data_IF_025778921660
#
_entry.id   IF_025778921660
#
_cell.length_a   1.000
_cell.length_b   1.000
_cell.length_c   1.000
_cell.angle_alpha   90.00
_cell.angle_beta   90.00
_cell.angle_gamma   90.00
#
_symmetry.space_group_name_H-M   'P 1'
#
loop_
_entity.id
_entity.type
_entity.pdbx_description
1 polymer ?
#
# COMPACT_ATOMS: atom_id res chain seq x y z
N UNK A 1 36.03 50.10 -14.18
CA UNK A 1 36.05 49.13 -15.13
C UNK A 1 35.05 47.95 -14.43
N UNK A 2 34.02 48.78 -14.33
CA UNK A 2 32.74 47.57 -13.83
C UNK A 2 31.49 47.65 -14.85
N UNK A 3 31.49 48.40 -15.93
CA UNK A 3 30.08 48.63 -17.30
C UNK A 3 30.01 47.39 -17.89
N UNK A 4 31.42 46.50 -18.02
CA UNK A 4 31.11 45.49 -19.21
C UNK A 4 30.93 44.34 -18.41
N UNK A 5 30.33 44.06 -17.03
CA UNK A 5 30.29 42.88 -16.31
C UNK A 5 28.27 42.95 -16.23
N UNK A 6 27.81 44.05 -16.36
CA UNK A 6 26.33 44.22 -16.12
C UNK A 6 25.49 43.88 -17.75
N UNK A 7 26.31 44.61 -18.46
CA UNK A 7 25.92 44.21 -19.83
C UNK A 7 25.75 42.44 -20.74
N UNK A 8 26.95 42.18 -20.23
CA UNK A 8 26.58 40.63 -20.26
C UNK A 8 25.93 39.36 -19.88
N UNK A 9 25.69 40.35 -18.07
CA UNK A 9 24.81 39.26 -17.48
C UNK A 9 22.99 39.88 -17.91
N UNK A 10 22.64 41.16 -18.87
CA UNK A 10 21.46 41.42 -19.42
C UNK A 10 21.27 40.14 -20.05
N UNK A 11 22.63 40.05 -21.07
CA UNK A 11 22.59 39.21 -22.61
C UNK A 11 22.31 38.06 -21.86
N UNK A 12 22.56 37.40 -20.79
CA UNK A 12 22.61 36.20 -20.56
C UNK A 12 21.22 35.89 -19.93
N UNK A 13 20.42 36.60 -18.96
CA UNK A 13 19.37 36.48 -19.00
C UNK A 13 18.26 36.92 -19.79
N UNK A 14 18.89 37.54 -21.05
CA UNK A 14 17.79 37.64 -22.13
C UNK A 14 17.51 36.48 -23.20
N UNK A 15 18.91 35.84 -22.97
CA UNK A 15 18.80 34.01 -24.09
C UNK A 15 18.43 33.22 -22.70
N UNK A 16 18.44 33.60 -22.00
CA UNK A 16 17.51 32.17 -21.02
C UNK A 16 16.45 32.69 -20.86
N UNK A 17 15.17 33.76 -21.02
CA UNK A 17 13.80 33.73 -20.94
C UNK A 17 13.77 33.50 -22.60
N UNK A 18 14.10 34.02 -23.73
CA UNK A 18 13.82 33.09 -24.96
C UNK A 18 14.20 31.75 -24.94
N UNK A 19 15.14 30.86 -24.39
CA UNK A 19 15.05 29.58 -24.21
C UNK A 19 14.03 29.28 -23.31
N UNK A 20 13.18 29.94 -22.12
CA UNK A 20 11.76 29.20 -21.68
C UNK A 20 10.89 29.95 -22.25
N UNK A 21 10.70 30.75 -23.09
CA UNK A 21 9.60 30.54 -24.22
C UNK A 21 9.37 29.52 -25.07
N UNK A 22 10.58 29.45 -25.91
CA UNK A 22 10.60 28.30 -26.54
C UNK A 22 10.11 26.96 -26.06
N UNK A 23 10.80 26.95 -25.05
CA UNK A 23 10.25 25.74 -23.95
C UNK A 23 8.39 25.52 -24.21
N UNK A 24 8.29 26.87 -23.32
CA UNK A 24 6.87 27.07 -23.50
C UNK A 24 5.78 26.30 -24.53
N UNK A 25 6.26 27.50 -25.49
CA UNK A 25 5.83 27.17 -27.00
C UNK A 25 5.98 25.45 -26.97
N UNK A 26 6.92 25.32 -27.15
CA UNK A 26 6.93 23.51 -27.66
C UNK A 26 6.20 22.44 -26.54
N UNK A 27 5.99 23.05 -25.36
CA UNK A 27 5.15 22.48 -24.26
C UNK A 27 3.97 22.60 -24.57
N UNK A 28 3.63 23.93 -25.04
CA UNK A 28 2.18 24.42 -25.17
C UNK A 28 0.99 23.27 -26.87
N UNK A 29 2.13 22.96 -27.21
CA UNK A 29 2.44 22.52 -29.19
C UNK A 29 1.96 20.91 -28.37
N UNK A 30 2.73 20.41 -27.57
CA UNK A 30 2.99 18.83 -27.46
C UNK A 30 1.58 18.88 -26.87
N UNK A 31 0.81 19.55 -25.72
CA UNK A 31 -0.49 19.76 -25.02
C UNK A 31 -1.29 19.33 -26.32
N UNK A 32 -1.07 20.50 -26.71
CA UNK A 32 -2.14 20.44 -28.17
C UNK A 32 -2.31 19.39 -29.29
N UNK A 33 -1.36 18.59 -29.65
CA UNK A 33 -1.35 17.36 -30.30
C UNK A 33 -1.92 16.21 -28.89
N UNK A 34 -1.61 16.22 -27.89
CA UNK A 34 -2.46 15.26 -26.92
C UNK A 34 -3.96 15.46 -26.72
N UNK A 35 -4.25 16.67 -26.72
CA UNK A 35 -5.61 16.80 -26.55
C UNK A 35 -6.38 16.17 -27.82
N UNK A 36 -6.13 16.55 -28.80
CA UNK A 36 -6.51 15.94 -30.49
C UNK A 36 -6.37 14.43 -30.78
N UNK A 37 -5.46 13.73 -29.55
CA UNK A 37 -5.21 12.16 -29.81
C UNK A 37 -6.06 12.19 -28.76
N UNK A 38 -6.49 12.78 -27.43
CA UNK A 38 -7.58 12.37 -26.29
C UNK A 38 -9.00 12.22 -27.26
N UNK A 39 -9.28 13.22 -27.84
CA UNK A 39 -10.19 13.83 -28.62
C UNK A 39 -10.80 12.27 -29.71
N UNK A 40 -10.06 12.17 -30.47
CA UNK A 40 -9.72 11.10 -31.46
C UNK A 40 -10.30 9.68 -30.82
N UNK A 41 -9.20 9.62 -29.95
CA UNK A 41 -9.43 7.84 -28.97
C UNK A 41 -10.89 7.93 -28.65
N UNK A 42 -11.67 8.98 -28.33
CA UNK A 42 -13.06 9.09 -27.27
C UNK A 42 -13.72 9.12 -28.22
N UNK A 43 -13.49 9.69 -29.79
CA UNK A 43 -14.23 9.69 -30.90
C UNK A 43 -14.81 8.35 -31.24
N UNK A 44 -13.77 7.73 -31.42
CA UNK A 44 -13.19 5.85 -31.56
C UNK A 44 -13.68 4.91 -30.78
N UNK A 45 -14.21 5.57 -29.81
CA UNK A 45 -14.69 4.91 -28.41
C UNK A 45 -15.94 4.76 -27.92
N UNK A 46 -16.92 6.02 -28.58
CA UNK A 46 -18.18 6.40 -29.01
C UNK A 46 -18.69 5.78 -30.27
N UNK A 47 -17.86 5.16 -31.09
CA UNK A 47 -18.32 4.82 -32.60
C UNK A 47 -18.35 3.17 -32.66
N UNK A 48 -17.37 2.88 -31.52
CA UNK A 48 -17.23 1.53 -31.28
C UNK A 48 -17.75 0.77 -30.15
N UNK A 49 -19.10 1.97 -29.34
CA UNK A 49 -20.30 1.28 -28.69
C UNK A 49 -21.52 1.94 -29.23
N UNK A 50 -21.68 1.50 -30.65
CA UNK A 50 -22.93 1.74 -31.19
C UNK A 50 -23.53 0.23 -31.38
N UNK A 51 -24.63 0.16 -30.78
CA UNK A 51 -25.70 -0.89 -30.68
C UNK A 51 -25.99 -1.35 -31.82
N UNK A 52 -25.21 -2.90 -32.69
CA UNK A 52 -25.81 -3.39 -33.62
C UNK A 52 -26.96 -3.56 -33.09
N UNK A 53 -28.23 -3.56 -34.52
CA UNK A 53 -29.40 -4.24 -34.00
C UNK A 53 -29.08 -5.86 -34.71
N UNK A 54 -29.90 -6.33 -33.59
CA UNK A 54 -29.84 -7.57 -33.92
C UNK A 54 -30.31 -8.30 -34.99
N UNK A 55 -29.82 -8.97 -35.85
CA UNK A 55 -29.79 -10.13 -36.81
C UNK A 55 -29.52 -11.20 -35.60
N UNK A 56 -31.40 -11.88 -36.10
CA UNK A 56 -30.86 -13.22 -35.11
C UNK A 56 -30.02 -14.11 -35.47
N UNK A 57 -29.43 -15.01 -34.54
CA UNK A 57 -28.39 -16.10 -34.89
C UNK A 57 -26.88 -16.27 -34.36
N UNK A 58 -26.84 -16.07 -33.37
CA UNK A 58 -24.87 -17.32 -32.71
C UNK A 58 -25.64 -17.15 -31.30
N UNK A 59 -25.74 -18.45 -30.71
CA UNK A 59 -25.59 -18.63 -29.23
C UNK A 59 -24.01 -18.60 -29.09
N UNK A 60 -22.80 -17.43 -28.73
CA UNK A 60 -21.61 -17.72 -28.44
C UNK A 60 -21.23 -16.35 -27.70
N UNK A 61 -21.97 -15.48 -27.38
CA UNK A 61 -21.45 -14.52 -26.77
C UNK A 61 -21.95 -14.49 -25.12
N UNK A 62 -23.32 -14.94 -25.01
CA UNK A 62 -23.39 -14.90 -23.55
C UNK A 62 -22.73 -15.85 -22.87
N UNK A 63 -21.60 -16.33 -23.33
CA UNK A 63 -20.25 -17.48 -22.59
C UNK A 63 -19.19 -16.43 -22.23
N UNK A 64 -19.07 -15.71 -23.04
CA UNK A 64 -17.91 -14.61 -22.87
C UNK A 64 -18.09 -13.50 -21.37
N UNK A 65 -18.89 -12.75 -21.75
CA UNK A 65 -19.71 -12.21 -20.38
C UNK A 65 -20.21 -13.32 -19.24
N UNK A 66 -19.16 -14.16 -18.73
CA UNK A 66 -19.33 -14.72 -17.85
C UNK A 66 -20.10 -13.36 -16.89
N UNK A 67 -21.49 -13.38 -16.56
CA UNK A 67 -22.05 -12.37 -15.40
C UNK A 67 -21.47 -11.97 -14.03
N UNK A 68 -20.38 -11.27 -14.19
CA UNK A 68 -19.47 -10.89 -13.01
C UNK A 68 -20.16 -10.67 -12.04
N UNK A 69 -20.85 -11.60 -11.42
CA UNK A 69 -21.08 -11.23 -10.11
C UNK A 69 -21.32 -10.25 -9.09
N UNK A 70 -21.69 -9.44 -8.74
CA UNK A 70 -21.38 -8.29 -8.35
C UNK A 70 -21.83 -8.25 -6.46
N UNK A 71 -20.73 -8.14 -5.88
CA UNK A 71 -21.00 -7.94 -4.36
C UNK A 71 -20.93 -6.70 -3.88
N UNK A 72 -22.45 -5.96 -3.51
CA UNK A 72 -21.96 -4.67 -2.75
C UNK A 72 -21.96 -4.82 -1.48
N UNK A 73 -20.75 -4.32 -1.11
CA UNK A 73 -20.85 -4.19 0.21
C UNK A 73 -21.69 -3.22 0.94
N UNK A 74 -22.24 -4.16 2.19
CA UNK A 74 -23.02 -3.47 2.77
C UNK A 74 -22.50 -2.00 4.00
N UNK A 75 -23.44 -2.19 4.85
CA UNK A 75 -23.02 -0.90 6.14
C UNK A 75 -21.94 -1.62 6.55
N UNK A 76 -20.86 -0.49 7.15
CA UNK A 76 -20.16 -1.07 8.03
C UNK A 76 -20.23 -1.35 9.44
N UNK A 77 -21.61 -1.64 10.00
CA UNK A 77 -21.82 -2.40 10.69
C UNK A 77 -22.45 -4.05 11.26
N UNK A 78 -22.53 -3.98 9.85
CA UNK A 78 -23.30 -4.89 8.82
C UNK A 78 -22.40 -6.39 8.13
N UNK A 79 -21.34 -5.66 7.62
CA UNK A 79 -20.77 -6.63 6.48
C UNK A 79 -19.52 -6.63 6.59
N UNK A 80 -18.99 -7.99 6.99
CA UNK A 80 -17.63 -7.80 7.67
C UNK A 80 -16.51 -7.56 6.22
N UNK A 81 -16.71 -7.36 5.06
CA UNK A 81 -15.63 -7.39 3.87
C UNK A 81 -16.04 -5.73 3.98
N UNK A 82 -16.41 -4.90 5.11
CA UNK A 82 -16.40 -3.26 5.04
C UNK A 82 -15.41 -3.01 5.44
N UNK A 83 -14.29 -2.36 5.23
CA UNK A 83 -13.34 -1.88 5.42
C UNK A 83 -12.69 -1.17 7.15
N UNK A 84 -14.27 -0.56 7.28
CA UNK A 84 -14.66 0.18 8.60
C UNK A 84 -15.32 -0.79 9.37
N UNK A 85 -15.74 -2.03 9.32
CA UNK A 85 -16.39 -3.11 9.53
C UNK A 85 -15.76 -3.16 11.35
N UNK A 86 -15.97 -2.52 12.63
CA UNK A 86 -15.69 -2.84 13.98
C UNK A 86 -15.41 -4.03 14.58
N UNK A 87 -14.72 -5.23 13.60
CA UNK A 87 -14.39 -6.32 13.45
C UNK A 87 -14.19 -6.99 15.68
N UNK A 88 -14.99 -7.97 16.02
CA UNK A 88 -14.54 -7.98 17.60
C UNK A 88 -13.07 -9.56 17.88
N UNK A 89 -12.84 -9.96 16.46
CA UNK A 89 -11.63 -10.59 16.59
C UNK A 89 -10.19 -10.14 17.14
N UNK A 90 -9.97 -11.03 17.34
CA UNK A 90 -8.48 -10.89 18.43
C UNK A 90 -7.35 -9.81 17.99
N UNK A 91 -7.28 -9.34 16.70
CA UNK A 91 -6.53 -8.37 16.43
C UNK A 91 -7.03 -7.10 16.47
N UNK A 92 -8.32 -6.72 16.57
CA UNK A 92 -9.01 -5.14 16.50
C UNK A 92 -8.82 -4.89 17.73
N UNK A 93 -9.41 -3.83 18.23
CA UNK A 93 -9.28 -2.96 19.84
C UNK A 93 -8.26 -3.57 20.70
N UNK A 94 -6.98 -3.31 19.87
CA UNK A 94 -5.42 -3.55 20.55
C UNK A 94 -4.62 -2.80 19.51
N UNK A 95 -3.47 -3.37 20.03
CA UNK A 95 -2.20 -2.58 19.36
C UNK A 95 -2.00 -2.79 17.42
N UNK A 96 -1.60 -2.22 17.06
CA UNK A 96 -1.09 -3.13 15.11
C UNK A 96 -0.18 -4.20 15.45
N UNK A 97 1.25 -3.85 16.13
CA UNK A 97 1.66 -4.97 16.33
C UNK A 97 0.94 -6.39 16.57
N UNK A 98 -0.42 -7.04 16.88
CA UNK A 98 -1.00 -7.86 17.58
C UNK A 98 -1.34 -8.53 15.96
N UNK A 99 -1.60 -7.85 15.12
CA UNK A 99 -1.47 -8.21 13.59
C UNK A 99 -0.81 -8.50 12.66
N UNK A 100 0.10 -7.31 12.96
CA UNK A 100 1.44 -7.64 12.28
C UNK A 100 2.44 -7.61 13.08
N UNK A 101 3.21 -8.68 13.83
CA UNK A 101 3.92 -8.60 14.47
C UNK A 101 5.53 -8.03 13.80
N UNK A 102 5.82 -7.97 12.25
CA UNK A 102 7.03 -7.79 11.76
C UNK A 102 7.25 -5.86 12.00
N UNK A 103 6.32 -5.28 12.75
CA UNK A 103 6.14 -4.03 12.49
C UNK A 103 7.40 -3.48 13.16
N UNK A 104 8.54 -2.52 12.51
CA UNK A 104 9.73 -2.21 13.23
C UNK A 104 9.50 -0.83 14.12
N UNK A 105 8.88 -0.50 13.63
CA UNK A 105 8.64 1.30 14.35
C UNK A 105 7.70 1.20 15.61
N UNK A 106 8.39 1.28 16.60
CA UNK A 106 7.70 1.48 17.82
C UNK A 106 6.47 2.35 17.66
N UNK A 107 5.94 3.38 17.16
CA UNK A 107 5.03 3.93 17.04
C UNK A 107 4.28 3.60 16.46
N UNK A 108 4.61 2.39 15.00
CA UNK A 108 3.67 2.04 14.36
C UNK A 108 2.70 0.18 14.98
N UNK A 109 3.74 -0.27 16.23
CA UNK A 109 3.58 -1.28 17.03
C UNK A 109 2.73 -0.70 17.93
N UNK A 110 2.94 0.41 18.71
CA UNK A 110 1.59 0.50 19.43
C UNK A 110 0.46 1.46 19.02
N UNK A 111 0.05 1.74 17.98
CA UNK A 111 -0.92 2.72 17.46
C UNK A 111 -2.16 1.59 17.51
N UNK A 112 -3.07 1.73 17.92
CA UNK A 112 -4.17 0.99 18.63
C UNK A 112 -5.29 0.94 17.46
N UNK A 113 -5.38 0.15 16.62
CA UNK A 113 -6.40 -0.07 15.26
C UNK A 113 -7.65 -0.93 15.84
N UNK A 114 -9.21 -0.57 15.22
CA UNK A 114 -10.43 -0.54 15.29
C UNK A 114 -11.22 -1.83 14.50
N UNK A 115 -10.56 -1.67 13.15
CA UNK A 115 -10.89 -1.72 11.98
C UNK A 115 -9.70 -2.36 11.23
N UNK A 116 -10.26 -2.91 9.83
CA UNK A 116 -9.46 -2.90 8.75
C UNK A 116 -8.68 -1.90 8.37
N UNK A 117 -9.16 -0.63 7.99
CA UNK A 117 -9.13 0.46 7.00
C UNK A 117 -7.38 0.80 8.67
N UNK A 118 -8.05 1.23 9.06
CA UNK A 118 -6.89 2.04 10.43
C UNK A 118 -5.71 0.68 10.61
N UNK A 119 -5.75 -0.54 10.48
CA UNK A 119 -5.12 -1.37 10.07
C UNK A 119 -4.04 -1.20 9.09
N UNK A 120 -4.76 -1.10 7.50
CA UNK A 120 -4.03 -0.33 6.67
C UNK A 120 -3.41 0.61 6.54
N UNK A 121 -4.04 1.60 6.93
CA UNK A 121 -3.18 2.80 6.96
C UNK A 121 -1.94 2.96 8.08
N UNK A 122 -2.10 1.97 8.61
CA UNK A 122 -0.37 2.02 9.92
C UNK A 122 0.25 1.26 9.03
N UNK A 123 -0.29 -0.19 8.22
CA UNK A 123 0.74 -1.02 7.11
C UNK A 123 1.03 -0.04 6.14
N UNK A 124 0.02 0.69 5.52
CA UNK A 124 0.51 1.37 4.39
C UNK A 124 1.79 2.95 4.95
N UNK A 125 1.49 3.32 5.85
CA UNK A 125 2.76 4.13 6.13
C UNK A 125 4.26 3.06 6.45
N UNK A 126 3.74 2.75 7.00
CA UNK A 126 5.09 1.93 7.24
C UNK A 126 5.99 1.01 6.50
N UNK A 127 5.11 0.52 5.61
CA UNK A 127 5.86 -0.11 4.14
C UNK A 127 5.95 1.00 3.19
N UNK A 128 5.49 1.74 3.04
CA UNK A 128 5.58 2.67 1.67
C UNK A 128 7.59 2.98 1.49
N UNK A 129 7.67 2.36 -0.08
CA UNK A 129 9.26 2.46 -0.08
C UNK A 129 9.42 4.04 -0.46
N UNK A 130 8.77 4.83 -0.73
CA UNK A 130 9.07 6.25 -0.77
C UNK A 130 9.48 7.16 0.19
N UNK A 131 8.94 6.65 1.39
CA UNK A 131 8.87 7.51 2.58
C UNK A 131 10.07 6.95 3.27
N UNK A 132 11.00 7.99 4.03
CA UNK A 132 11.98 8.12 5.16
C UNK A 132 11.33 7.69 7.02
N UNK A 133 11.76 7.70 7.05
CA UNK A 133 11.24 7.20 8.97
C UNK A 133 10.76 8.59 8.87
N UNK A 134 11.32 9.43 9.22
CA UNK A 134 10.47 10.56 9.58
C UNK A 134 9.47 10.84 9.14
N UNK A 135 9.05 11.03 8.04
CA UNK A 135 7.85 11.40 7.20
C UNK A 135 6.99 10.09 7.79
N UNK A 136 7.23 8.60 7.62
CA UNK A 136 6.19 7.66 8.46
C UNK A 136 5.95 7.85 9.56
N UNK A 137 6.70 8.37 10.44
CA UNK A 137 6.69 9.12 11.88
C UNK A 137 5.52 9.86 12.11
N UNK A 138 6.39 11.34 11.48
CA UNK A 138 5.26 12.47 11.07
C UNK A 138 3.70 12.23 10.98
N UNK A 139 3.27 10.87 9.49
CA UNK A 139 2.32 10.46 9.39
C UNK A 139 1.48 9.50 10.33
N UNK A 140 2.21 9.21 11.07
CA UNK A 140 1.65 8.27 12.05
C UNK A 140 0.68 8.87 13.55
N UNK A 141 1.36 10.15 13.45
CA UNK A 141 0.81 10.56 14.59
C UNK A 141 -0.46 11.22 14.71
N UNK A 142 -0.44 11.73 12.72
CA UNK A 142 -1.75 12.22 12.10
C UNK A 142 -3.24 11.45 12.34
N UNK A 143 -3.85 11.81 13.34
CA UNK A 143 -4.85 11.43 14.01
C UNK A 143 -6.00 10.46 12.55
N UNK A 144 -6.24 11.37 11.98
CA UNK A 144 -7.31 11.35 10.44
C UNK A 144 -6.24 11.16 9.78
N UNK A 145 -5.25 10.26 9.46
CA UNK A 145 -4.93 9.68 8.34
C UNK A 145 -5.54 8.87 7.61
N UNK A 146 -5.59 9.72 5.94
CA UNK A 146 -6.21 9.02 5.48
C UNK A 146 -4.99 7.99 4.20
N UNK A 147 -4.29 8.24 4.56
CA UNK A 147 -2.87 7.47 3.39
C UNK A 147 -3.18 5.54 3.42
N UNK A 148 -3.22 5.71 2.29
CA UNK A 148 -3.72 4.46 2.45
C UNK A 148 -2.71 3.49 0.81
N UNK A 149 -1.89 2.59 0.77
CA UNK A 149 -1.58 2.18 -0.44
C UNK A 149 -2.19 0.21 -0.88
N UNK A 150 -2.32 -0.07 -1.51
CA UNK A 150 -2.16 -1.10 -2.74
C UNK A 150 -1.61 -2.02 -1.04
N UNK A 151 -0.50 -2.46 -0.93
CA UNK A 151 0.73 -3.07 -0.19
C UNK A 151 -0.13 -2.73 1.03
N UNK A 152 0.09 -2.26 1.90
CA UNK A 152 -0.68 -1.49 2.92
C UNK A 152 -1.90 -2.48 3.70
N UNK A 153 -3.11 -2.75 2.37
CA UNK A 153 -4.14 -2.43 2.46
C UNK A 153 -4.26 -4.32 2.39
N UNK A 154 -3.22 -4.78 1.52
CA UNK A 154 -2.72 -6.41 1.32
C UNK A 154 -2.63 -7.15 2.44
N UNK A 155 -1.94 -6.62 3.45
CA UNK A 155 -0.73 -6.58 4.76
C UNK A 155 -2.39 -6.74 5.54
N UNK A 156 -3.01 -5.97 5.63
CA UNK A 156 -4.03 -6.13 6.71
C UNK A 156 -5.25 -6.89 6.38
N UNK A 157 -5.55 -6.85 5.25
CA UNK A 157 -6.51 -8.45 4.88
C UNK A 157 -6.29 -9.63 4.88
N UNK A 158 -4.70 -9.82 4.97
CA UNK A 158 -3.85 -11.01 4.95
C UNK A 158 -4.34 -11.53 6.50
N UNK A 159 -3.84 -10.44 7.23
CA UNK A 159 -3.93 -10.47 8.44
C UNK A 159 -5.21 -10.92 9.26
N UNK A 160 -5.97 -10.44 9.10
CA UNK A 160 -7.64 -10.30 8.76
C UNK A 160 -8.30 -11.53 8.48
N UNK A 161 -7.89 -12.41 7.40
CA UNK A 161 -8.34 -13.21 7.11
C UNK A 161 -7.68 -14.72 8.01
N UNK A 162 -6.19 -14.69 8.45
CA UNK A 162 -5.76 -15.48 9.15
C UNK A 162 -6.29 -15.51 10.68
N UNK A 163 -6.83 -14.80 11.09
CA UNK A 163 -7.55 -14.47 12.31
C UNK A 163 -8.73 -14.52 12.21
N UNK A 164 -9.51 -14.27 11.89
CA UNK A 164 -11.03 -14.07 11.72
C UNK A 164 -11.34 -15.13 10.82
N UNK A 165 -12.56 -15.92 11.26
CA UNK A 165 -13.38 -16.88 10.40
C UNK A 165 -14.44 -16.38 10.17
N UNK A 166 -15.14 -15.25 10.29
CA UNK A 166 -16.15 -14.35 9.98
C UNK A 166 -15.90 -13.62 8.51
N UNK A 167 -14.57 -12.86 8.63
CA UNK A 167 -14.31 -12.55 7.63
C UNK A 167 -14.00 -13.64 6.47
N UNK A 168 -13.18 -14.23 6.56
CA UNK A 168 -12.26 -15.30 5.40
C UNK A 168 -13.46 -16.26 4.84
N UNK A 169 -14.60 -16.36 5.78
CA UNK A 169 -15.85 -16.61 4.72
C UNK A 169 -16.35 -16.17 4.52
N UNK A 170 -16.89 -15.01 4.37
CA UNK A 170 -17.72 -13.77 3.51
C UNK A 170 -16.54 -13.44 2.39
N UNK A 171 -14.73 -13.52 2.66
CA UNK A 171 -13.85 -13.10 1.71
C UNK A 171 -13.67 -14.37 0.60
N UNK A 172 -13.99 -15.73 1.25
CA UNK A 172 -13.97 -17.12 0.27
C UNK A 172 -15.35 -16.92 -0.40
N UNK A 173 -16.62 -16.39 0.00
CA UNK A 173 -18.06 -16.83 -0.56
C UNK A 173 -18.36 -14.93 -1.78
N UNK A 174 -17.28 -14.65 -1.60
CA UNK A 174 -17.06 -13.39 -2.73
C UNK A 174 -16.16 -13.65 -3.93
N UNK A 175 -15.09 -14.35 -3.52
CA UNK A 175 -14.25 -14.71 -4.49
C UNK A 175 -14.76 -15.48 -5.90
N UNK A 176 -13.55 -14.21 -6.97
CA UNK A 176 -14.26 -14.23 -8.59
C UNK A 176 -15.46 -13.82 -8.68
N UNK A 177 -15.41 -12.97 -7.62
CA UNK A 177 -16.71 -11.51 -7.71
C UNK A 177 -16.60 -10.40 -7.78
N UNK A 178 -17.02 -9.62 -8.82
CA UNK A 178 -16.36 -7.82 -8.21
C UNK A 178 -16.94 -7.28 -7.15
N UNK A 179 -16.12 -6.88 -6.15
CA UNK A 179 -16.44 -6.71 -4.94
C UNK A 179 -16.64 -5.05 -4.84
N UNK A 180 -17.68 -4.33 -4.95
CA UNK A 180 -17.91 -2.84 -4.99
C UNK A 180 -18.31 -2.09 -3.71
N UNK A 181 -16.58 -1.29 -3.21
CA UNK A 181 -16.88 -0.99 -1.93
C UNK A 181 -17.48 0.47 -1.90
N UNK A 182 -18.23 1.23 -0.93
CA UNK A 182 -19.05 2.38 -0.76
C UNK A 182 -17.78 3.09 -1.11
N UNK A 183 -18.06 4.45 -0.55
CA UNK A 183 -17.48 5.53 -0.23
C UNK A 183 -17.09 5.61 1.29
N UNK A 184 -15.85 5.19 1.42
CA UNK A 184 -15.79 5.57 3.22
C UNK A 184 -15.15 6.71 3.93
N UNK A 185 -15.04 7.92 2.79
CA UNK A 185 -14.85 9.20 3.11
C UNK A 185 -15.99 10.16 2.45
N UNK A 186 -16.11 11.41 3.03
CA UNK A 186 -17.15 12.34 2.64
C UNK A 186 -16.36 13.25 1.18
N UNK A 187 -15.27 13.23 1.17
CA UNK A 187 -14.22 13.56 0.47
C UNK A 187 -13.09 12.71 0.16
N UNK A 188 -13.03 12.53 -1.58
CA UNK A 188 -11.85 12.14 -2.39
C UNK A 188 -10.63 12.16 -1.89
N UNK A 189 -10.08 10.83 -1.46
CA UNK A 189 -8.95 10.85 -0.31
C UNK A 189 -7.82 10.61 -1.23
N UNK A 190 -7.94 10.97 -2.39
CA UNK A 190 -6.89 10.93 -3.61
C UNK A 190 -6.78 9.15 -4.12
N UNK A 191 -7.29 8.16 -3.79
CA UNK A 191 -7.51 7.37 -4.71
C UNK A 191 -8.95 6.45 -4.98
N UNK A 192 -8.68 5.08 -5.06
CA UNK A 192 -10.27 4.68 -5.43
C UNK A 192 -10.32 3.59 -4.74
N UNK A 193 -11.43 3.35 -3.26
CA UNK A 193 -11.21 2.17 -2.98
C UNK A 193 -11.56 0.86 -3.25
N UNK A 194 -12.33 0.63 -4.05
CA UNK A 194 -12.67 -0.69 -4.88
C UNK A 194 -11.65 -1.03 -5.54
N UNK A 195 -10.75 -0.11 -6.50
CA UNK A 195 -9.65 -0.40 -7.22
C UNK A 195 -8.52 -0.94 -6.15
N UNK A 196 -8.14 -0.41 -5.54
CA UNK A 196 -7.28 -0.63 -4.30
C UNK A 196 -7.65 -2.18 -3.65
N UNK A 197 -8.61 -2.03 -3.14
CA UNK A 197 -9.07 -3.32 -2.28
C UNK A 197 -9.15 -4.75 -3.57
N UNK A 198 -9.72 -4.63 -4.87
CA UNK A 198 -9.87 -5.60 -5.64
C UNK A 198 -7.58 -5.90 -6.15
N UNK A 199 -7.20 -5.03 -6.07
CA UNK A 199 -6.02 -5.39 -6.53
C UNK A 199 -5.19 -6.07 -4.84
N UNK A 200 -5.75 -5.50 -4.28
CA UNK A 200 -5.20 -5.83 -2.61
C UNK A 200 -5.53 -7.64 -2.91
N UNK A 201 -6.79 -7.94 -2.53
CA UNK A 201 -7.33 -9.37 -2.62
C UNK A 201 -6.35 -10.10 -3.48
N UNK A 202 -6.03 -9.33 -5.01
CA UNK A 202 -5.36 -10.35 -6.12
C UNK A 202 -3.83 -10.70 -5.30
N UNK A 203 -3.12 -9.77 -4.72
CA UNK A 203 -1.97 -9.68 -4.10
C UNK A 203 -2.07 -10.58 -2.87
N UNK A 204 -3.14 -11.26 -2.19
CA UNK A 204 -2.86 -11.98 -0.92
C UNK A 204 -2.03 -12.95 -0.74
N UNK A 205 -1.85 -14.06 -1.85
CA UNK A 205 -1.14 -15.16 -2.06
C UNK A 205 0.41 -14.76 -2.24
N UNK A 206 0.22 -13.44 -2.38
CA UNK A 206 2.28 -12.89 -2.05
C UNK A 206 2.72 -12.64 -1.01
N UNK A 207 1.52 -12.43 0.09
CA UNK A 207 1.88 -12.14 1.63
C UNK A 207 2.54 -13.49 1.91
N UNK A 208 3.47 -13.12 2.68
CA UNK A 208 3.67 -14.34 3.43
C UNK A 208 3.41 -14.49 4.62
N UNK A 209 2.56 -15.73 4.70
CA UNK A 209 1.72 -16.07 5.60
C UNK A 209 2.16 -15.92 7.37
N UNK A 210 3.12 -16.03 7.07
CA UNK A 210 4.43 -16.34 8.21
C UNK A 210 4.99 -14.55 8.44
N UNK A 211 4.86 -13.90 9.50
CA UNK A 211 5.25 -12.85 9.57
C UNK A 211 6.16 -13.67 10.97
N UNK A 212 6.94 -14.77 10.51
CA UNK A 212 8.10 -15.55 11.26
C UNK A 212 9.23 -14.36 11.33
N UNK A 213 9.17 -13.54 12.59
CA UNK A 213 11.11 -13.16 12.69
C UNK A 213 11.66 -14.08 13.06
N UNK A 214 12.02 -14.72 12.16
CA UNK A 214 13.20 -15.45 12.27
C UNK A 214 14.45 -14.47 11.03
N UNK A 215 15.09 -13.59 11.72
CA UNK A 215 15.88 -12.85 10.87
C UNK A 215 16.74 -14.30 10.54
N UNK A 216 17.45 -14.80 9.63
CA UNK A 216 18.60 -15.56 9.59
C UNK A 216 19.85 -14.53 9.42
N UNK A 217 19.62 -14.27 10.90
CA UNK A 217 20.74 -13.55 11.82
C UNK A 217 20.59 -13.97 12.51
N UNK A 218 21.71 -14.79 12.66
CA UNK A 218 21.83 -15.37 14.37
C UNK A 218 22.64 -14.32 14.76
N UNK A 219 21.64 -13.69 16.23
CA UNK A 219 22.41 -12.59 17.01
C UNK A 219 23.86 -13.51 17.21
N UNK A 220 24.72 -12.99 16.84
CA UNK A 220 26.45 -13.63 17.58
C UNK A 220 26.61 -13.10 18.76
N UNK A 221 26.42 -12.87 19.90
CA UNK A 221 26.86 -12.77 21.38
C UNK A 221 28.00 -12.77 21.13
N UNK A 222 29.57 -12.35 21.30
CA UNK A 222 30.91 -12.16 21.53
C UNK A 222 30.72 -11.67 23.14
N UNK A 223 30.74 -12.83 24.01
CA UNK A 223 31.66 -11.75 25.30
C UNK A 223 33.05 -12.48 25.33
N UNK A 224 33.77 -10.89 26.03
CA UNK A 224 34.72 -11.51 26.50
C UNK A 224 34.93 -12.61 27.34
N UNK A 225 36.06 -13.28 27.62
CA UNK A 225 35.87 -14.17 28.42
C UNK A 225 35.80 -14.21 30.20
N UNK A 226 35.98 -12.74 30.67
CA UNK A 226 36.24 -12.18 31.69
C UNK A 226 34.42 -12.23 32.52
N UNK A 227 33.10 -12.56 31.59
CA UNK A 227 32.22 -12.25 31.77
C UNK A 227 31.20 -13.83 31.81
N UNK A 228 32.00 -14.85 31.61
CA UNK A 228 31.50 -16.16 31.76
C UNK A 228 30.87 -16.66 33.46
N UNK A 229 30.73 -15.81 33.71
CA UNK A 229 30.42 -16.15 35.73
C UNK A 229 29.08 -15.64 35.21
N UNK A 230 28.43 -15.13 34.40
CA UNK A 230 26.91 -14.88 34.41
C UNK A 230 26.36 -15.76 34.12
N UNK A 231 26.37 -16.55 33.57
CA UNK A 231 25.81 -17.39 33.02
C UNK A 231 24.44 -19.09 34.13
N UNK A 232 23.71 -18.05 34.53
CA UNK A 232 22.86 -18.99 34.94
C UNK A 232 21.23 -18.34 34.98
N UNK A 233 20.82 -17.36 34.11
CA UNK A 233 19.47 -16.65 33.78
C UNK A 233 18.96 -16.65 31.99
N UNK A 234 19.70 -17.53 31.35
CA UNK A 234 19.06 -17.56 29.95
C UNK A 234 17.80 -18.55 30.20
N UNK A 235 16.52 -18.13 29.67
CA UNK A 235 15.65 -19.42 30.14
C UNK A 235 15.99 -20.04 28.63
N UNK A 236 15.82 -21.50 28.85
CA UNK A 236 16.28 -22.69 27.28
C UNK A 236 15.06 -22.37 26.14
N UNK A 237 14.28 -21.08 25.81
CA UNK A 237 13.50 -21.10 25.06
C UNK A 237 14.54 -19.53 23.47
N UNK A 238 15.45 -19.49 24.20
CA UNK A 238 15.96 -18.53 23.63
C UNK A 238 17.10 -19.70 22.61
N UNK A 239 16.94 -19.62 21.43
CA UNK A 239 17.68 -19.97 20.28
C UNK A 239 19.29 -18.86 20.42
N UNK A 240 19.73 -19.07 21.14
CA UNK A 240 21.23 -18.18 21.46
C UNK A 240 22.28 -19.60 21.29
N UNK A 241 23.53 -19.01 20.29
CA UNK A 241 24.50 -20.30 20.22
C UNK A 241 25.74 -18.73 20.37
N UNK A 242 26.29 -19.53 21.97
CA UNK A 242 27.64 -18.92 22.25
C UNK A 242 28.43 -19.24 21.61
N UNK A 243 29.27 -18.61 20.78
CA UNK A 243 30.52 -18.88 20.24
C UNK A 243 31.79 -18.16 21.14
N UNK A 244 32.52 -19.07 21.92
CA UNK A 244 33.77 -18.38 22.73
C UNK A 244 34.56 -18.40 21.75
N UNK A 245 35.10 -17.24 21.22
CA UNK A 245 36.40 -17.20 20.72
C UNK A 245 37.76 -18.02 21.66
N UNK A 246 38.83 -18.48 21.48
CA UNK A 246 39.79 -18.86 21.81
C UNK A 246 40.55 -17.54 21.51
N UNK A 247 41.32 -16.98 22.31
CA UNK A 247 42.49 -16.07 21.91
C UNK A 247 43.54 -17.04 21.41
N UNK A 248 44.07 -16.25 20.08
CA UNK A 248 44.85 -16.49 19.14
C UNK A 248 45.84 -15.90 20.20
N UNK A 249 46.77 -16.81 20.39
CA UNK A 249 48.37 -16.61 21.41
C UNK A 249 49.06 -15.93 20.28
N UNK A 250 49.71 -14.89 19.41
CA UNK A 250 50.92 -14.21 19.25
C UNK A 250 50.69 -12.74 19.52
#
# INVERSE_FOLDING_TARGET
>A
MESIDLEREVEKMLALENANDNRFATLQSQMSTLVEQVQALTKQAAEKNQPMELGEDSTDFRTVMRAAQLVDIGLPNEDPLHLLYPCDCSIFKTKAQTALPSLRSDLARSKPVNNTFELANVASIVLDPFWGDRRKEEELMVKDSKHLTILGLAHAIAAHRSSCYKFNSALRAAAGKRIVHPALFLSFPGYNIESYYAQAVKRLDQIPRDYDDSPVIATIIALALAFLRAQKNLEETDKARIMCTPRWMD
#
